data_IF_675074572999
#
_entry.id   IF_675074572999
#
_cell.length_a   1.000
_cell.length_b   1.000
_cell.length_c   1.000
_cell.angle_alpha   90.00
_cell.angle_beta   90.00
_cell.angle_gamma   90.00
#
_symmetry.space_group_name_H-M   'P 1'
#
loop_
_entity.id
_entity.type
_entity.pdbx_description
1 polymer ?
#
# COMPACT_ATOMS: atom_id res chain seq x y z
N UNK A 1 -0.60 -10.20 -7.33
CA UNK A 1 -0.09 -8.61 -8.10
C UNK A 1 1.18 -7.71 -7.46
N UNK A 2 1.87 -7.37 -8.19
CA UNK A 2 3.15 -6.21 -7.80
C UNK A 2 2.42 -5.00 -6.70
N UNK A 3 2.96 -4.96 -5.73
CA UNK A 3 2.46 -4.13 -4.84
C UNK A 3 3.81 -2.79 -3.97
N UNK A 4 3.66 -1.69 -3.83
CA UNK A 4 4.52 -1.22 -3.03
C UNK A 4 4.41 -1.29 -1.66
N UNK A 5 4.80 -1.93 -0.73
CA UNK A 5 4.82 -2.26 0.76
C UNK A 5 5.45 -1.89 1.42
N UNK A 6 4.65 -1.27 2.68
CA UNK A 6 5.72 -0.62 3.73
C UNK A 6 6.06 -1.82 4.65
N UNK A 7 7.20 -1.97 5.06
CA UNK A 7 8.00 -3.21 5.80
C UNK A 7 8.50 -1.90 6.91
N UNK A 8 9.03 -0.95 7.05
CA UNK A 8 9.40 -0.29 8.53
C UNK A 8 9.85 0.73 7.73
N UNK A 9 9.77 2.18 8.88
CA UNK A 9 10.35 3.31 8.63
C UNK A 9 11.62 3.48 7.49
N UNK A 10 11.84 4.09 6.12
CA UNK A 10 12.62 4.15 5.20
C UNK A 10 12.86 3.00 4.89
N UNK A 11 11.50 1.89 4.30
CA UNK A 11 12.08 0.60 3.89
C UNK A 11 10.28 -0.01 3.36
N UNK A 12 10.22 0.65 1.71
CA UNK A 12 9.48 -0.22 0.70
C UNK A 12 9.79 -0.85 0.07
N UNK A 13 9.31 -1.64 -0.14
CA UNK A 13 9.70 -2.99 -1.47
C UNK A 13 8.98 -3.07 -2.34
N UNK A 14 9.06 -4.13 -3.21
CA UNK A 14 7.85 -3.97 -4.48
C UNK A 14 7.73 -5.51 -4.19
N UNK A 15 6.74 -6.23 -3.47
CA UNK A 15 6.24 -7.61 -3.23
C UNK A 15 5.10 -7.94 -4.44
N UNK A 16 5.28 -9.34 -4.29
CA UNK A 16 3.82 -10.14 -4.92
C UNK A 16 2.99 -10.19 -3.99
N UNK A 17 1.70 -9.65 -4.19
CA UNK A 17 1.32 -10.18 -3.02
C UNK A 17 0.12 -11.01 -3.92
N UNK A 18 -1.73 -11.39 -3.09
CA UNK A 18 -2.44 -11.98 -3.47
C UNK A 18 -3.27 -11.02 -4.56
N UNK A 19 -3.81 -11.24 -5.74
CA UNK A 19 -4.85 -10.07 -5.92
C UNK A 19 -6.06 -9.86 -5.27
N UNK A 20 -6.93 -8.45 -5.77
CA UNK A 20 -7.87 -8.53 -4.87
C UNK A 20 -8.92 -8.75 -4.73
N UNK A 21 -9.76 -9.33 -3.81
CA UNK A 21 -11.20 -9.95 -3.84
C UNK A 21 -12.24 -8.71 -3.89
N UNK A 22 -13.56 -9.07 -4.19
CA UNK A 22 -14.41 -8.15 -4.11
C UNK A 22 -15.02 -8.75 -2.76
N UNK A 23 -15.73 -7.92 -1.89
CA UNK A 23 -16.29 -8.30 -0.69
C UNK A 23 -17.42 -7.72 -0.15
N UNK A 24 -17.66 -6.78 -0.71
CA UNK A 24 -18.79 -5.74 -0.76
C UNK A 24 -19.66 -5.80 -2.18
N UNK A 25 -20.89 -5.59 -2.69
CA UNK A 25 -21.75 -5.76 -3.82
C UNK A 25 -20.97 -4.17 -4.54
N UNK A 26 -20.62 -3.19 -3.69
CA UNK A 26 -20.42 -2.22 -4.32
C UNK A 26 -18.79 -2.18 -4.67
N UNK A 27 -18.13 -3.29 -4.27
CA UNK A 27 -16.81 -3.02 -4.92
C UNK A 27 -16.56 -3.03 -6.26
N UNK A 28 -15.18 -2.92 -6.97
CA UNK A 28 -14.47 -2.59 -8.38
C UNK A 28 -13.09 -2.77 -8.01
N UNK A 29 -13.05 -3.83 -9.12
CA UNK A 29 -11.17 -4.12 -9.13
C UNK A 29 -10.93 -3.43 -10.10
N UNK A 30 -9.55 -2.65 -10.37
CA UNK A 30 -9.06 -2.02 -10.86
C UNK A 30 -7.91 -1.68 -11.70
N UNK A 31 -7.43 -2.10 -12.85
CA UNK A 31 -6.25 -2.79 -13.19
C UNK A 31 -5.29 -0.99 -13.47
N UNK A 32 -4.67 -0.52 -12.52
CA UNK A 32 -3.93 0.53 -12.54
C UNK A 32 -3.14 0.53 -13.49
N UNK A 33 -3.25 1.66 -13.95
CA UNK A 33 -2.43 1.86 -15.60
C UNK A 33 -1.03 2.96 -15.02
N UNK A 34 -1.55 3.78 -13.91
CA UNK A 34 -0.58 5.31 -13.12
C UNK A 34 -1.36 5.13 -11.79
N UNK A 35 0.06 5.60 -11.24
CA UNK A 35 -0.63 6.42 -9.66
C UNK A 35 0.34 6.91 -9.56
N UNK A 36 0.30 8.06 -8.44
CA UNK A 36 1.60 8.84 -8.02
C UNK A 36 1.84 9.07 -6.49
N UNK A 37 3.54 9.09 -6.09
CA UNK A 37 3.56 9.62 -4.76
C UNK A 37 2.70 10.84 -3.97
N UNK A 38 2.35 10.70 -3.21
CA UNK A 38 2.07 11.96 -2.35
C UNK A 38 2.54 12.58 -1.46
N UNK A 39 2.53 13.97 -0.98
CA UNK A 39 3.54 14.37 0.52
C UNK A 39 2.92 13.55 1.66
N UNK A 40 2.11 13.10 1.91
CA UNK A 40 1.24 11.94 2.58
C UNK A 40 1.85 10.61 2.78
N UNK A 41 2.05 10.18 1.98
CA UNK A 41 3.26 9.40 1.62
C UNK A 41 4.59 9.08 2.75
N UNK A 42 4.90 10.15 2.51
CA UNK A 42 6.25 10.68 3.02
C UNK A 42 6.09 10.65 4.64
N UNK A 43 5.00 10.51 5.20
CA UNK A 43 4.83 10.78 6.49
C UNK A 43 4.41 9.41 6.56
N UNK A 44 4.13 8.75 6.02
CA UNK A 44 4.10 7.15 6.39
C UNK A 44 5.69 6.66 6.46
N UNK A 45 6.27 6.86 5.39
CA UNK A 45 7.92 6.81 4.93
C UNK A 45 8.48 6.77 6.07
N UNK A 46 8.55 7.81 7.00
CA UNK A 46 9.24 8.46 8.11
C UNK A 46 8.98 7.69 9.28
N UNK A 47 7.73 6.80 9.65
CA UNK A 47 6.84 6.43 10.45
C UNK A 47 6.40 7.45 11.45
N UNK A 48 5.91 8.27 11.23
CA UNK A 48 5.04 9.16 12.04
C UNK A 48 3.62 9.10 11.89
N UNK A 49 3.25 7.79 11.12
CA UNK A 49 1.94 7.34 11.08
C UNK A 49 1.74 6.27 11.95
N UNK A 50 1.17 5.56 13.07
CA UNK A 50 0.80 4.31 13.76
C UNK A 50 0.60 3.32 13.01
N UNK A 51 1.28 2.19 12.69
CA UNK A 51 0.94 1.20 11.98
C UNK A 51 0.02 0.04 12.93
N UNK A 52 -0.47 -0.90 11.92
CA UNK A 52 -1.40 -1.22 12.32
C UNK A 52 -0.72 -3.05 13.09
N UNK A 53 0.28 -3.39 12.56
CA UNK A 53 1.29 -4.48 12.54
C UNK A 53 2.06 -4.16 13.97
N UNK A 54 2.78 -4.56 14.66
CA UNK A 54 3.93 -3.97 15.04
C UNK A 54 4.90 -4.45 14.56
N UNK A 55 5.72 -4.19 14.04
CA UNK A 55 7.35 -4.33 13.26
C UNK A 55 8.27 -5.17 14.16
#
# INVERSE_FOLDING_TARGET
MKAAVFHKPGDIRVDNVPDPQILDPRDVILKVTSTAICGSDLHILSGAVPQKDPM
#
